data_IF_260312441203
#
_entry.id   IF_260312441203
#
_cell.length_a   1.000
_cell.length_b   1.000
_cell.length_c   1.000
_cell.angle_alpha   90.00
_cell.angle_beta   90.00
_cell.angle_gamma   90.00
#
_symmetry.space_group_name_H-M   'P 1'
#
loop_
_entity.id
_entity.type
_entity.pdbx_description
1 polymer ?
#
# COMPACT_ATOMS: atom_id res chain seq x y z
N UNK A 1 1.42 -20.13 9.87
CA UNK A 1 2.55 -19.67 9.64
C UNK A 1 1.93 -17.83 9.72
N UNK A 2 2.70 -16.69 10.32
CA UNK A 2 2.44 -15.31 10.34
C UNK A 2 3.68 -14.66 9.75
N UNK A 3 3.09 -13.73 8.48
CA UNK A 3 4.49 -13.02 7.66
C UNK A 3 4.29 -11.81 8.36
N UNK A 4 5.51 -11.31 8.01
CA UNK A 4 6.23 -9.69 8.86
C UNK A 4 5.15 -8.83 7.71
N UNK A 5 4.97 -8.15 7.92
CA UNK A 5 4.56 -7.03 7.55
C UNK A 5 5.71 -5.14 7.02
N UNK A 6 6.66 -5.27 6.16
CA UNK A 6 7.10 -4.10 5.75
C UNK A 6 6.86 -3.04 5.15
N UNK A 7 6.97 -1.84 5.31
CA UNK A 7 6.82 -0.66 4.52
C UNK A 7 7.92 -0.17 4.35
N UNK A 8 8.10 -0.30 3.36
CA UNK A 8 9.39 -0.06 2.53
C UNK A 8 9.33 1.66 2.51
N UNK A 9 10.62 2.34 2.39
CA UNK A 9 10.80 3.75 2.82
C UNK A 9 10.01 4.25 1.51
N UNK A 10 10.10 3.97 0.71
CA UNK A 10 9.43 4.89 -0.55
C UNK A 10 7.59 4.64 -0.27
N UNK A 11 7.07 3.32 0.26
CA UNK A 11 5.72 3.19 0.57
C UNK A 11 5.16 4.63 1.53
N UNK A 12 5.99 4.50 3.15
CA UNK A 12 6.15 5.49 3.74
C UNK A 12 6.33 6.86 3.38
N UNK A 13 7.16 7.45 2.46
CA UNK A 13 7.05 8.58 1.70
C UNK A 13 5.73 8.90 0.96
N UNK A 14 5.36 8.16 0.04
CA UNK A 14 4.04 7.98 -0.45
C UNK A 14 3.04 8.35 0.50
N UNK A 15 3.05 7.91 1.93
CA UNK A 15 1.80 7.80 2.52
C UNK A 15 2.08 8.51 3.02
N UNK A 16 3.20 9.79 3.33
CA UNK A 16 3.52 11.17 4.12
C UNK A 16 2.90 12.19 3.43
N UNK A 17 3.19 12.21 2.12
CA UNK A 17 2.92 12.55 1.06
C UNK A 17 1.22 13.08 0.72
N UNK A 18 1.08 11.87 0.80
CA UNK A 18 -1.00 11.43 0.88
C UNK A 18 -1.40 12.68 1.96
N UNK A 19 -0.89 12.10 3.11
CA UNK A 19 -1.13 13.30 4.22
C UNK A 19 -1.08 14.48 4.23
N UNK A 20 0.33 15.03 3.69
CA UNK A 20 0.54 16.41 3.78
C UNK A 20 -0.70 16.78 2.77
N UNK A 21 -1.18 16.26 1.29
CA UNK A 21 -2.10 17.11 0.50
C UNK A 21 -3.66 16.58 0.88
N UNK A 22 -4.03 15.59 1.72
CA UNK A 22 -5.50 16.01 2.27
C UNK A 22 -5.26 16.77 3.44
N UNK A 23 -4.66 17.23 4.10
CA UNK A 23 -4.27 18.34 5.22
C UNK A 23 -4.59 19.73 4.73
N UNK A 24 -3.82 19.66 3.86
CA UNK A 24 -4.30 20.72 3.00
C UNK A 24 -5.37 21.37 1.94
N UNK A 25 -5.62 20.14 1.30
CA UNK A 25 -6.69 20.17 0.12
C UNK A 25 -8.11 19.64 0.96
N UNK A 26 -8.16 18.83 2.14
CA UNK A 26 -9.75 18.38 2.94
C UNK A 26 -9.57 19.23 4.18
N UNK A 27 -8.72 18.07 5.08
CA UNK A 27 -8.81 18.77 6.60
C UNK A 27 -7.66 17.88 7.31
N UNK A 28 -6.99 18.19 8.29
CA UNK A 28 -6.31 17.26 9.62
C UNK A 28 -7.22 15.99 9.58
N UNK A 29 -8.30 16.07 10.19
CA UNK A 29 -9.03 14.81 10.65
C UNK A 29 -9.12 13.49 8.90
N UNK A 30 -9.39 14.79 8.03
CA UNK A 30 -9.23 13.28 6.85
C UNK A 30 -8.15 12.72 6.78
N UNK A 31 -6.82 13.91 6.92
CA UNK A 31 -5.57 13.14 6.56
C UNK A 31 -5.26 12.07 7.58
N UNK A 32 -5.97 12.30 8.72
CA UNK A 32 -5.36 11.22 9.77
C UNK A 32 -6.45 9.82 9.21
N UNK A 33 -7.74 10.18 8.84
CA UNK A 33 -8.54 8.86 9.14
C UNK A 33 -8.08 8.29 7.65
N UNK A 34 -7.97 8.80 6.48
CA UNK A 34 -7.72 8.27 5.08
C UNK A 34 -6.38 7.65 5.44
N UNK A 35 -5.16 8.15 6.43
CA UNK A 35 -3.87 7.59 6.53
C UNK A 35 -3.70 5.89 6.92
N UNK A 36 -4.56 6.44 8.22
CA UNK A 36 -4.83 5.13 9.16
C UNK A 36 -5.30 4.38 8.74
N UNK A 37 -6.37 3.91 7.91
CA UNK A 37 -7.08 2.68 7.32
C UNK A 37 -6.22 2.59 6.25
N UNK A 38 -5.62 3.25 5.64
CA UNK A 38 -4.82 2.71 4.50
C UNK A 38 -3.33 1.95 5.53
N UNK A 39 -2.98 2.05 6.45
CA UNK A 39 -2.02 1.54 7.03
C UNK A 39 -3.01 -0.05 7.62
N UNK A 40 -3.70 0.44 8.53
CA UNK A 40 -4.86 -1.03 8.89
C UNK A 40 -5.11 -1.72 8.11
N UNK A 41 -5.54 -1.58 6.29
CA UNK A 41 -5.65 -2.29 5.63
C UNK A 41 -4.55 -3.37 5.11
N UNK A 42 -3.29 -3.48 5.69
CA UNK A 42 -2.64 -4.27 5.33
C UNK A 42 -2.32 -5.49 6.88
N UNK A 43 -3.09 -5.34 7.46
CA UNK A 43 -2.75 -6.08 8.89
C UNK A 43 -3.26 -7.18 8.43
N UNK A 44 -4.29 -7.96 7.95
CA UNK A 44 -4.78 -8.73 7.37
C UNK A 44 -3.52 -9.77 6.59
N UNK A 45 -2.81 -8.74 6.09
CA UNK A 45 -2.06 -9.96 4.97
C UNK A 45 -0.49 -10.63 6.19
N UNK A 46 -0.57 -9.75 7.57
CA UNK A 46 -0.02 -11.03 8.26
C UNK A 46 -0.39 -12.88 8.11
N UNK A 47 -1.48 -12.71 8.19
CA UNK A 47 -2.15 -14.31 8.41
C UNK A 47 -2.91 -14.79 6.81
N UNK A 48 -3.12 -13.76 5.76
CA UNK A 48 -3.27 -13.77 4.45
C UNK A 48 -3.03 -13.07 3.32
N UNK A 49 -1.02 -13.70 3.05
CA UNK A 49 -0.53 -12.65 2.48
C UNK A 49 -0.63 -12.48 1.02
N UNK A 50 -1.54 -13.40 0.14
CA UNK A 50 -1.76 -13.53 -1.04
C UNK A 50 -3.48 -13.25 -0.93
N UNK A 51 -4.05 -12.67 -0.04
CA UNK A 51 -5.54 -12.41 -0.53
C UNK A 51 -5.99 -11.69 -1.17
N UNK A 52 -5.07 -10.46 -1.49
CA UNK A 52 -5.48 -9.39 -2.84
C UNK A 52 -5.38 -10.33 -4.23
N UNK A 53 -5.30 -9.17 -5.04
CA UNK A 53 -5.13 -9.42 -6.47
C UNK A 53 -3.65 -9.60 -6.73
N UNK A 54 -3.06 -9.62 -8.16
CA UNK A 54 -1.82 -9.74 -8.62
C UNK A 54 -2.61 -8.06 -9.93
N UNK A 55 -1.46 -7.88 -9.65
CA UNK A 55 -1.45 -6.66 -11.15
C UNK A 55 -0.41 -6.08 -11.30
N UNK A 56 -0.02 -6.92 -12.28
CA UNK A 56 1.38 -6.89 -12.71
C UNK A 56 1.83 -5.75 -13.99
N UNK A 57 0.98 -4.85 -13.91
CA UNK A 57 1.22 -3.51 -14.92
C UNK A 57 2.12 -2.87 -13.48
N UNK A 58 1.95 -3.01 -12.67
CA UNK A 58 3.14 -2.43 -11.55
C UNK A 58 4.41 -3.26 -11.52
N UNK A 59 4.15 -4.52 -12.13
CA UNK A 59 5.71 -5.39 -12.15
C UNK A 59 5.45 -7.05 -11.22
N UNK A 60 6.06 -7.98 -11.80
CA UNK A 60 6.09 -8.77 -11.44
C UNK A 60 5.93 -9.20 -10.42
N UNK A 61 4.98 -10.08 -9.77
CA UNK A 61 4.58 -10.55 -8.39
C UNK A 61 4.15 -9.14 -7.32
N UNK A 62 3.31 -7.73 -8.13
CA UNK A 62 3.18 -7.12 -7.62
C UNK A 62 1.41 -7.51 -7.31
N UNK A 63 0.84 -7.00 -5.74
CA UNK A 63 -0.24 -7.51 -5.67
C UNK A 63 -1.10 -5.75 -5.34
N UNK A 64 -2.10 -5.51 -5.29
CA UNK A 64 -3.02 -4.54 -5.13
C UNK A 64 -3.77 -4.52 -4.51
N UNK A 65 -4.11 -3.45 -3.36
CA UNK A 65 -5.07 -3.07 -2.31
C UNK A 65 -5.87 -1.53 -2.77
N UNK A 66 -6.86 -2.01 -3.52
CA UNK A 66 -7.91 -0.77 -3.81
C UNK A 66 -8.77 -0.11 -2.54
N UNK A 67 -8.59 1.17 -2.24
CA UNK A 67 -9.68 1.68 -1.22
C UNK A 67 -9.23 2.91 -1.39
N UNK A 68 -10.26 3.69 -1.05
CA UNK A 68 -10.17 5.57 -0.67
C UNK A 68 -9.57 5.95 -1.78
N UNK A 69 -9.36 5.37 -2.82
CA UNK A 69 -8.76 6.17 -4.26
C UNK A 69 -7.87 5.97 -4.52
N UNK A 70 -6.95 5.10 -3.44
CA UNK A 70 -5.75 4.85 -3.47
C UNK A 70 -5.55 3.25 -3.91
N UNK A 71 -4.40 2.64 -4.22
CA UNK A 71 -3.95 1.42 -4.65
C UNK A 71 -2.23 1.28 -3.77
N UNK A 72 -2.93 0.39 -3.03
CA UNK A 72 -1.63 0.14 -2.32
C UNK A 72 -0.85 -0.97 -2.54
N UNK A 73 0.50 -1.31 -3.30
CA UNK A 73 0.97 -1.74 -3.46
C UNK A 73 2.22 -2.88 -3.01
N UNK A 74 2.04 -4.03 -3.13
CA UNK A 74 2.80 -5.12 -2.22
C UNK A 74 3.23 -6.29 -3.03
N UNK A 75 4.38 -7.05 -2.39
CA UNK A 75 4.64 -8.44 -2.93
C UNK A 75 5.17 -8.99 -1.52
N UNK A 76 5.06 -10.23 -1.72
CA UNK A 76 4.98 -11.48 -1.73
C UNK A 76 6.57 -12.27 -1.31
N UNK A 77 7.08 -12.10 -0.02
CA UNK A 77 8.71 -13.05 -0.15
C UNK A 77 7.90 -14.14 0.99
N UNK A 78 7.53 -15.27 0.37
CA UNK A 78 7.52 -16.50 0.74
C UNK A 78 8.78 -17.40 1.32
N UNK A 79 9.94 -17.13 0.33
CA UNK A 79 11.53 -17.26 1.14
C UNK A 79 12.08 -16.68 2.93
N UNK A 80 11.64 -15.55 2.77
CA UNK A 80 11.57 -14.58 4.07
C UNK A 80 10.65 -14.90 5.09
N UNK A 81 9.20 -14.78 4.12
CA UNK A 81 7.83 -14.60 5.36
C UNK A 81 7.50 -13.17 5.55
N UNK A 82 7.90 -12.22 4.17
CA UNK A 82 8.05 -11.05 4.46
C UNK A 82 6.48 -10.46 3.23
N UNK A 83 5.53 -9.60 3.89
CA UNK A 83 4.85 -8.83 2.81
C UNK A 83 5.56 -7.45 2.78
N UNK A 84 6.21 -7.02 1.97
CA UNK A 84 7.04 -5.40 1.33
C UNK A 84 5.51 -4.80 0.63
N UNK A 85 5.43 -3.57 1.62
CA UNK A 85 4.36 -2.50 0.58
C UNK A 85 5.41 -1.68 0.11
N UNK A 86 5.32 -1.17 -0.94
CA UNK A 86 5.96 -0.92 -2.10
C UNK A 86 5.96 0.65 -2.03
N UNK A 87 4.48 0.94 -2.40
CA UNK A 87 3.80 2.13 -2.99
C UNK A 87 2.67 2.40 -2.64
N UNK A 88 1.65 3.84 -2.49
CA UNK A 88 0.86 3.93 -2.53
C UNK A 88 0.38 4.67 -3.50
N UNK A 89 -0.36 4.87 -4.40
CA UNK A 89 -0.32 5.29 -5.68
C UNK A 89 -1.59 5.83 -6.06
N UNK A 90 -2.27 6.99 -6.01
CA UNK A 90 -3.56 6.87 -6.82
C UNK A 90 -4.11 6.46 -7.83
N UNK A 91 -5.38 5.76 -7.87
CA UNK A 91 -6.24 5.00 -8.48
C UNK A 91 -6.06 5.39 -9.96
N UNK A 92 -6.17 6.70 -10.01
CA UNK A 92 -6.57 7.16 -11.21
C UNK A 92 -5.05 7.34 -12.29
N UNK A 93 -3.69 7.72 -11.67
CA UNK A 93 -2.87 7.33 -12.06
C UNK A 93 -2.81 6.03 -13.15
N UNK A 94 -2.24 6.18 -14.61
CA UNK A 94 -1.72 5.09 -15.44
C UNK A 94 -0.99 4.57 -14.60
N UNK A 95 -0.99 2.71 -14.51
CA UNK A 95 -0.34 2.25 -13.73
C UNK A 95 1.46 1.93 -14.54
N UNK A 96 2.49 2.14 -13.89
CA UNK A 96 3.58 2.00 -14.27
C UNK A 96 4.37 1.13 -13.55
N UNK A 97 5.41 0.17 -13.98
CA UNK A 97 6.59 -0.90 -13.27
C UNK A 97 7.27 0.05 -12.31
N UNK A 98 7.06 -0.50 -10.93
CA UNK A 98 7.73 0.01 -10.16
C UNK A 98 8.72 -0.87 -9.06
N UNK A 99 9.07 -1.90 -9.93
CA UNK A 99 9.74 -2.40 -9.47
C UNK A 99 10.89 -3.22 -10.34
#
# INVERSE_FOLDING_TARGET
MQYEIEWIENAMEDLVTLFEYLAENASLWDANDVTERILHSTDKLTDYPKLYTLDERYGAGVRRISLLGQNVLYEVDDTTRRVNILAVVGQRQNPKVIR
#
